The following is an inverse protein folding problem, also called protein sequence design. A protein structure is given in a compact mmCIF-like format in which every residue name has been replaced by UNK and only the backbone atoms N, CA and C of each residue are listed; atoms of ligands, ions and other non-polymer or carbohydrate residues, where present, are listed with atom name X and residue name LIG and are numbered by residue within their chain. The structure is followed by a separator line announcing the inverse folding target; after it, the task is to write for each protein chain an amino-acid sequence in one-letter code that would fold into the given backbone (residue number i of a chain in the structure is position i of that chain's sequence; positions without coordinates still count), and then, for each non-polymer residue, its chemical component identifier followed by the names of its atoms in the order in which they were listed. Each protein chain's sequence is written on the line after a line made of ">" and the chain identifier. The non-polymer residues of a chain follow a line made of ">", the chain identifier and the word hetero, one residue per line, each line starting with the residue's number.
data_IF_202120593003
#
_entry.id   IF_202120593003
#
_cell.length_a   1.000
_cell.length_b   1.000
_cell.length_c   1.000
_cell.angle_alpha   90.00
_cell.angle_beta   90.00
_cell.angle_gamma   90.00
#
_symmetry.space_group_name_H-M   'P 1'
#
loop_
_entity.id
_entity.type
_entity.pdbx_description
1 polymer ?
#
# COMPACT_ATOMS: atom_id res chain seq x y z
N UNK A 1 20.84 4.87 5.17
CA UNK A 1 19.77 4.28 4.66
C UNK A 1 18.69 4.91 4.51
N UNK A 2 17.86 4.72 4.00
CA UNK A 2 16.67 5.32 2.93
C UNK A 2 15.25 4.76 3.78
N UNK A 3 14.68 5.86 3.70
CA UNK A 3 12.98 6.17 3.54
C UNK A 3 12.26 5.96 2.15
N UNK A 4 11.84 4.69 2.05
CA UNK A 4 10.42 5.34 0.78
C UNK A 4 9.41 4.58 1.22
N UNK A 5 8.38 5.36 0.56
CA UNK A 5 6.76 5.35 0.28
C UNK A 5 6.37 5.00 -1.25
N UNK A 6 6.24 3.47 -1.78
CA UNK A 6 5.56 3.52 -2.51
C UNK A 6 3.74 4.18 -2.71
N UNK A 7 3.68 4.98 -3.27
CA UNK A 7 2.35 5.38 -3.54
C UNK A 7 1.23 5.02 -4.92
N UNK A 8 1.00 3.96 -4.60
CA UNK A 8 0.24 2.96 -5.75
C UNK A 8 -1.16 3.51 -5.95
N UNK A 9 -1.34 3.95 -7.33
CA UNK A 9 -2.62 3.96 -7.86
C UNK A 9 -3.12 3.40 -8.38
N UNK A 10 -2.60 2.58 -8.85
CA UNK A 10 -2.67 1.62 -10.39
C UNK A 10 -3.42 0.18 -9.68
N UNK A 11 -4.84 -0.09 -10.17
CA UNK A 11 -5.34 -1.48 -10.15
C UNK A 11 -4.61 -2.31 -10.97
N UNK A 12 -4.03 -2.43 -11.64
CA UNK A 12 -3.09 -3.72 -12.54
C UNK A 12 -2.13 -4.47 -12.07
N UNK A 13 -3.25 -5.73 -11.31
CA UNK A 13 -2.11 -6.75 -10.66
C UNK A 13 -0.71 -6.52 -10.96
N UNK A 14 -0.54 -7.05 -12.05
CA UNK A 14 0.97 -6.96 -13.07
C UNK A 14 2.09 -5.66 -12.34
N UNK A 15 1.14 -4.66 -12.61
CA UNK A 15 2.22 -3.62 -12.02
C UNK A 15 2.71 -3.49 -10.53
N UNK A 16 1.43 -3.82 -9.55
CA UNK A 16 1.73 -4.10 -8.42
C UNK A 16 2.18 -4.82 -8.06
N UNK A 17 2.57 -6.36 -8.79
CA UNK A 17 3.53 -7.05 -8.31
C UNK A 17 5.05 -6.60 -8.15
N UNK A 18 5.05 -5.49 -8.93
CA UNK A 18 6.59 -5.00 -9.13
C UNK A 18 6.51 -3.76 -8.44
N UNK A 19 5.50 -3.59 -7.72
CA UNK A 19 5.69 -2.37 -6.49
C UNK A 19 6.12 -3.39 -5.44
N UNK A 20 5.57 -4.96 -5.14
CA UNK A 20 6.09 -5.50 -3.92
C UNK A 20 7.30 -5.99 -3.66
N UNK A 21 7.88 -6.63 -5.24
CA UNK A 21 9.30 -6.36 -5.54
C UNK A 21 10.52 -5.88 -4.71
N UNK A 22 10.35 -4.62 -5.50
CA UNK A 22 11.10 -3.03 -5.27
C UNK A 22 10.70 -3.61 -3.48
N UNK A 23 9.91 -2.93 -3.18
CA UNK A 23 9.72 -2.70 -1.67
C UNK A 23 10.36 -4.28 -0.96
N UNK A 24 9.84 -5.42 -1.24
CA UNK A 24 10.50 -6.27 -0.52
C UNK A 24 12.58 -6.14 -0.70
N UNK A 25 12.53 -5.80 -1.86
CA UNK A 25 14.28 -5.96 -2.10
C UNK A 25 14.57 -4.56 -0.89
N UNK A 26 14.24 -3.55 -1.58
CA UNK A 26 14.45 -2.73 -0.55
C UNK A 26 14.64 -2.85 1.21
N UNK A 27 13.96 -3.46 1.68
CA UNK A 27 13.55 -3.73 2.59
C UNK A 27 14.60 -4.84 3.05
N UNK A 28 14.70 -5.80 2.56
CA UNK A 28 15.76 -7.00 2.71
C UNK A 28 17.33 -6.00 2.47
N UNK A 29 17.80 -4.93 1.86
CA UNK A 29 18.40 -4.29 1.84
C UNK A 29 19.05 -3.35 3.27
N UNK A 30 17.98 -2.96 4.17
CA UNK A 30 17.58 -2.26 5.29
C UNK A 30 17.15 -0.88 4.90
N UNK A 31 15.81 -0.79 4.06
CA UNK A 31 15.56 0.71 4.13
C UNK A 31 14.55 0.34 4.55
N UNK A 32 14.34 1.19 5.31
CA UNK A 32 12.17 1.54 5.70
C UNK A 32 11.93 1.68 4.20
N UNK A 33 10.74 1.06 3.95
CA UNK A 33 9.65 0.69 3.36
C UNK A 33 8.48 0.95 3.92
N UNK A 34 7.29 1.51 2.99
CA UNK A 34 5.82 1.35 2.99
C UNK A 34 5.27 1.49 1.79
N UNK A 35 3.92 0.86 1.82
CA UNK A 35 3.05 1.37 0.42
C UNK A 35 1.76 1.49 0.87
N UNK A 36 1.39 2.68 0.50
CA UNK A 36 0.05 2.71 0.23
C UNK A 36 -1.04 2.33 -1.12
N UNK A 37 -2.27 2.14 -0.55
CA UNK A 37 -2.97 1.79 -1.33
C UNK A 37 -3.62 2.64 -1.99
N UNK A 38 -3.79 3.70 -2.80
CA UNK A 38 -4.38 4.57 -3.61
C UNK A 38 -5.27 4.44 -4.73
N UNK A 39 -6.02 5.06 -5.23
CA UNK A 39 -6.69 5.14 -6.30
C UNK A 39 -7.49 3.98 -6.75
N UNK A 40 -7.11 3.12 -7.92
CA UNK A 40 -7.40 1.85 -8.54
C UNK A 40 -6.74 0.65 -7.56
N UNK A 41 -5.86 1.05 -6.75
CA UNK A 41 -5.44 -0.13 -6.24
C UNK A 41 -6.25 -1.03 -5.17
N UNK A 42 -6.71 0.09 -4.61
CA UNK A 42 -7.50 -0.17 -3.52
C UNK A 42 -8.69 -1.77 -3.52
N UNK A 43 -8.78 -2.12 -4.49
CA UNK A 43 -8.89 -3.28 -4.88
C UNK A 43 -8.21 -4.27 -4.76
N UNK A 44 -6.82 -4.46 -5.32
CA UNK A 44 -5.74 -5.87 -4.69
C UNK A 44 -5.89 -6.19 -3.37
N UNK A 45 -5.49 -5.56 -2.40
CA UNK A 45 -5.59 -6.02 -0.89
C UNK A 45 -6.48 -7.07 -0.80
N UNK A 46 -7.76 -7.31 -0.62
CA UNK A 46 -8.99 -8.21 -0.98
C UNK A 46 -8.34 -9.34 -1.41
N UNK A 47 -8.01 -9.18 -3.43
CA UNK A 47 -7.59 -9.98 -4.37
C UNK A 47 -6.49 -10.95 -3.43
N UNK A 48 -5.37 -10.01 -3.59
CA UNK A 48 -3.93 -10.56 -3.26
C UNK A 48 -3.76 -11.66 -1.38
N UNK A 49 -4.99 -10.92 -1.27
CA UNK A 49 -5.11 -11.62 0.59
C UNK A 49 -5.76 -13.32 0.01
N UNK A 50 -6.85 -13.10 -0.55
CA UNK A 50 -7.37 -14.77 -1.34
C UNK A 50 -6.84 -15.06 -2.19
N UNK A 51 -5.75 -14.98 -2.71
CA UNK A 51 -4.53 -15.50 -3.67
C UNK A 51 -3.85 -16.19 -2.82
N UNK A 52 -3.57 -15.90 -1.58
CA UNK A 52 -2.37 -16.11 -1.20
C UNK A 52 -1.28 -16.45 -1.78
N UNK A 53 -1.14 -14.64 -2.10
CA UNK A 53 -0.06 -14.23 -2.82
C UNK A 53 1.22 -14.13 -1.77
N UNK A 54 2.39 -14.90 -2.38
CA UNK A 54 3.79 -14.88 -1.03
C UNK A 54 3.88 -13.32 -1.07
N UNK A 55 4.47 -12.46 -2.62
CA UNK A 55 4.85 -11.12 -1.98
C UNK A 55 4.30 -10.18 -1.34
N UNK A 56 2.71 -10.39 -1.56
CA UNK A 56 1.87 -9.72 -0.43
C UNK A 56 1.68 -10.18 1.03
N UNK A 57 1.84 -11.12 1.00
CA UNK A 57 1.96 -11.84 2.83
C UNK A 57 2.91 -11.68 3.32
N UNK A 58 4.05 -11.48 2.29
CA UNK A 58 5.36 -11.16 3.27
C UNK A 58 6.18 -9.36 3.38
N UNK A 59 5.28 -8.73 2.61
CA UNK A 59 5.07 -7.46 2.62
C UNK A 59 4.51 -6.78 4.04
N UNK A 60 2.65 -7.59 4.23
CA UNK A 60 1.90 -7.73 5.33
C UNK A 60 2.75 -8.28 6.48
N UNK A 61 3.50 -9.26 6.32
CA UNK A 61 4.31 -10.20 8.13
C UNK A 61 5.49 -8.79 8.44
N UNK A 62 6.06 -8.41 7.24
CA UNK A 62 7.33 -7.33 7.70
C UNK A 62 6.49 -5.86 7.69
N UNK A 63 5.45 -5.66 7.46
CA UNK A 63 4.90 -4.61 7.96
C UNK A 63 4.79 -3.31 7.13
N UNK A 64 4.82 -3.78 6.05
CA UNK A 64 5.37 -2.69 4.81
C UNK A 64 4.08 -1.98 4.50
N UNK A 65 2.68 -2.33 4.59
CA UNK A 65 1.79 -2.14 3.96
C UNK A 65 1.18 -1.05 5.03
N UNK A 66 1.78 0.20 4.54
CA UNK A 66 0.98 1.49 5.76
C UNK A 66 -0.92 1.49 5.82
N UNK A 67 -1.48 1.46 4.50
CA UNK A 67 -2.62 1.22 4.43
C UNK A 67 -3.17 1.44 3.27
N UNK A 68 -4.69 1.33 3.03
CA UNK A 68 -5.75 1.33 2.50
C UNK A 68 -6.53 2.54 2.08
N UNK A 69 -6.40 3.40 1.18
CA UNK A 69 -7.17 4.64 1.10
C UNK A 69 -8.72 4.12 1.40
N UNK A 70 -9.86 5.21 2.24
CA UNK A 70 -10.62 4.97 2.82
C UNK A 70 -11.72 5.58 1.92
N UNK A 71 -11.77 6.97 1.07
CA UNK A 71 -12.17 7.27 0.33
C UNK A 71 -12.11 6.47 -1.01
N UNK A 72 -11.31 6.67 -1.26
CA UNK A 72 -10.81 5.31 -2.90
C UNK A 72 -11.49 3.83 -2.48
N UNK A 73 -11.59 3.62 -1.29
CA UNK A 73 -12.35 2.18 -1.32
C UNK A 73 -14.12 2.41 -1.15
N UNK A 74 -14.79 3.64 -0.31
CA UNK A 74 -16.07 3.98 -0.76
C UNK A 74 -16.41 4.21 -2.29
N UNK A 75 -15.84 5.09 -2.65
CA UNK A 75 -16.19 5.48 -4.16
C UNK A 75 -16.19 4.36 -5.12
N UNK A 76 -15.18 3.53 -5.25
CA UNK A 76 -15.19 2.08 -5.86
C UNK A 76 -15.56 0.97 -5.37
N UNK A 77 -16.72 0.97 -4.30
CA UNK A 77 -17.58 0.10 -3.78
C UNK A 77 -16.62 -1.14 -3.02
N UNK A 78 -15.73 -1.03 -2.50
CA UNK A 78 -14.84 -2.01 -1.75
C UNK A 78 -14.65 -1.59 -0.20
N UNK A 79 -14.69 -0.92 0.25
CA UNK A 79 -15.01 -0.82 1.48
C UNK A 79 -14.75 -2.19 2.40
N UNK A 80 -16.15 -2.77 2.27
CA UNK A 80 -16.24 -4.51 3.16
C UNK A 80 -15.11 -4.84 3.32
N UNK A 81 -14.82 -5.14 1.96
CA UNK A 81 -13.75 -6.02 1.80
C UNK A 81 -12.41 -5.22 2.55
N UNK A 82 -12.11 -4.04 2.15
CA UNK A 82 -10.97 -3.85 2.33
C UNK A 82 -10.89 -3.56 4.19
N UNK A 83 -12.15 -3.33 4.56
CA UNK A 83 -12.04 -3.78 6.35
C UNK A 83 -12.16 -5.01 6.74
N UNK A 84 -12.46 -6.46 5.82
CA UNK A 84 -12.46 -7.49 6.33
C UNK A 84 -10.66 -8.16 6.43
N UNK A 85 -9.84 -7.09 5.59
CA UNK A 85 -8.49 -7.28 4.79
C UNK A 85 -7.97 -7.25 6.40
N UNK A 86 -7.92 -6.16 7.18
CA UNK A 86 -7.92 -5.62 8.81
C UNK A 86 -6.65 -4.99 8.35
N UNK A 87 -6.27 -4.14 7.16
CA UNK A 87 -4.96 -3.22 6.95
C UNK A 87 -6.13 -1.79 7.56
N UNK A 88 -4.75 -0.65 8.31
CA UNK A 88 -5.68 0.46 8.60
C UNK A 88 -6.09 1.36 7.48
N UNK A 89 -7.47 1.80 7.30
CA UNK A 89 -7.86 2.44 6.56
C UNK A 89 -7.19 4.25 6.65
N UNK A 90 -7.14 4.51 5.52
CA UNK A 90 -6.18 5.95 5.74
C UNK A 90 -7.33 7.34 4.72
N UNK A 91 -7.19 8.46 5.76
CA UNK A 91 -8.13 9.29 5.23
C UNK A 91 -7.30 10.85 6.06
N UNK A 92 -5.97 10.95 6.27
CA UNK A 92 -5.30 11.86 6.54
C UNK A 92 -5.15 13.02 5.82
N UNK A 93 -5.62 13.32 4.47
CA UNK A 93 -5.44 14.30 3.92
C UNK A 93 -7.02 15.11 3.98
N UNK A 94 -7.76 14.32 2.87
CA UNK A 94 -9.14 14.98 2.22
C UNK A 94 -10.36 14.01 2.58
N UNK A 95 -10.01 12.90 3.61
CA UNK A 95 -10.21 11.50 3.10
C UNK A 95 -9.92 10.17 2.96
N UNK A 96 -9.21 10.70 2.05
CA UNK A 96 -7.93 9.97 0.86
C UNK A 96 -6.54 9.74 1.92
N UNK A 97 -6.11 9.32 1.76
CA UNK A 97 -4.13 8.69 1.97
C UNK A 97 -3.56 9.81 1.70
N UNK A 98 -3.34 10.80 2.98
CA UNK A 98 -2.13 11.70 2.58
C UNK A 98 -0.61 11.22 2.41
N UNK A 99 0.27 12.23 1.94
CA UNK A 99 1.44 11.47 1.84
C UNK A 99 2.48 12.38 3.22
N UNK A 100 1.71 13.64 3.77
CA UNK A 100 2.44 14.24 4.32
C UNK A 100 2.67 13.90 5.62
N UNK A 101 2.34 12.89 6.39
CA UNK A 101 2.90 12.47 7.55
C UNK A 101 4.09 11.63 7.67
N UNK A 102 4.18 11.10 6.23
CA UNK A 102 5.43 10.19 5.45
C UNK A 102 6.64 11.30 4.64
N UNK A 103 6.36 12.05 4.09
CA UNK A 103 7.17 13.40 3.98
C UNK A 103 8.31 13.72 5.39
N UNK A 104 6.88 14.23 6.05
CA UNK A 104 7.54 14.82 7.69
C UNK A 104 8.29 13.95 8.08
N UNK A 105 8.28 12.43 8.12
CA UNK A 105 9.00 11.59 8.63
C UNK A 105 10.64 11.30 7.78
N UNK A 106 10.53 11.79 6.60
CA UNK A 106 11.73 11.74 5.69
C UNK A 106 11.39 10.37 4.72
N UNK A 107 10.59 10.60 4.05
CA UNK A 107 10.32 9.40 3.08
C UNK A 107 10.24 9.91 1.91
N UNK A 108 11.11 9.31 0.53
CA UNK A 108 11.28 9.37 -0.44
C UNK A 108 10.31 8.96 -1.02
N UNK A 109 8.96 9.66 -1.97
CA UNK A 109 7.96 9.15 -2.28
C UNK A 109 8.22 8.63 -3.68
N UNK A 110 7.82 7.01 -4.26
CA UNK A 110 8.25 6.61 -5.80
C UNK A 110 6.47 6.75 -5.59
N UNK A 111 5.77 6.98 -6.90
CA UNK A 111 4.76 7.48 -7.50
C UNK A 111 4.46 6.19 -8.42
N UNK A 112 3.69 4.95 -7.79
CA UNK A 112 3.57 3.76 -8.74
C UNK A 112 1.97 3.50 -9.16
#
# INVERSE_FOLDING_TARGET
>A
MRKVLFYAMQGKKMCFLHVLMNALQLYEQGHEVRIIFEGESVRLPSQLEREGNKLYLSAREKGLLAGICLACSVQLGVLEMNEAVGLPLLDDMYGHAGLLPFIEDGYEVVWA
#
